data_IF_728136138121
#
_entry.id   IF_728136138121
#
_cell.length_a   1.000
_cell.length_b   1.000
_cell.length_c   1.000
_cell.angle_alpha   90.00
_cell.angle_beta   90.00
_cell.angle_gamma   90.00
#
_symmetry.space_group_name_H-M   'P 1'
#
loop_
_entity.id
_entity.type
_entity.pdbx_description
1 polymer ?
#
# COMPACT_ATOMS: atom_id res chain seq x y z
N UNK A 1 -9.22 13.46 18.94
CA UNK A 1 -8.65 14.36 18.22
C UNK A 1 -8.60 15.98 19.07
N UNK A 2 -9.60 16.25 20.53
CA UNK A 2 -8.98 17.20 21.55
C UNK A 2 -8.00 16.87 22.24
N UNK A 3 -7.57 15.54 22.52
CA UNK A 3 -6.47 15.49 23.10
C UNK A 3 -5.52 15.87 22.25
N UNK A 4 -5.02 15.83 20.94
CA UNK A 4 -4.16 16.99 19.97
C UNK A 4 -3.85 18.01 20.51
N UNK A 5 -5.32 18.99 20.18
CA UNK A 5 -5.61 19.93 20.15
C UNK A 5 -5.00 20.78 21.75
N UNK A 6 -5.28 20.11 22.65
CA UNK A 6 -4.94 20.39 24.15
C UNK A 6 -2.94 20.45 24.00
N UNK A 7 -2.46 19.46 23.44
CA UNK A 7 -0.80 19.04 23.56
C UNK A 7 -0.91 20.45 22.53
N UNK A 8 -0.99 20.77 21.40
CA UNK A 8 -0.88 21.30 20.60
C UNK A 8 -0.63 23.10 20.99
N UNK A 9 -1.63 23.69 22.20
CA UNK A 9 -2.50 24.26 22.32
C UNK A 9 -3.17 25.44 21.52
N UNK A 10 -3.87 24.47 20.24
CA UNK A 10 -4.66 25.23 19.17
C UNK A 10 -5.99 24.69 19.53
N UNK A 11 -6.81 25.62 18.97
CA UNK A 11 -8.53 25.75 18.97
C UNK A 11 -9.02 24.12 18.43
N UNK A 12 -9.80 23.36 18.59
CA UNK A 12 -10.32 21.81 18.33
C UNK A 12 -10.58 21.76 16.79
N UNK A 13 -11.11 22.89 16.45
CA UNK A 13 -11.56 22.87 14.82
C UNK A 13 -10.48 23.02 14.19
N UNK A 14 -9.16 22.92 14.03
CA UNK A 14 -8.03 23.33 13.46
C UNK A 14 -7.94 21.84 13.19
N UNK A 15 -8.05 20.99 14.54
CA UNK A 15 -7.47 19.26 14.24
C UNK A 15 -8.32 18.75 13.68
N UNK A 16 -10.44 18.96 13.82
CA UNK A 16 -10.72 18.35 12.63
C UNK A 16 -10.68 18.87 11.72
N UNK A 17 -10.17 20.24 11.07
CA UNK A 17 -10.22 20.55 9.93
C UNK A 17 -8.95 20.13 9.07
N UNK A 18 -7.50 19.82 10.22
CA UNK A 18 -6.43 19.12 9.59
C UNK A 18 -7.03 17.31 9.31
N UNK A 19 -7.81 16.62 10.42
CA UNK A 19 -7.90 15.51 10.29
C UNK A 19 -9.17 14.65 9.23
N UNK A 20 -9.89 15.99 8.54
CA UNK A 20 -10.72 15.83 7.49
C UNK A 20 -10.06 16.00 6.49
N UNK A 21 -8.63 17.23 6.12
CA UNK A 21 -8.22 17.31 4.73
C UNK A 21 -7.38 16.07 4.95
N UNK A 22 -6.51 15.66 4.98
CA UNK A 22 -5.75 14.40 4.77
C UNK A 22 -6.50 13.24 4.95
N UNK A 23 -6.26 12.37 3.88
CA UNK A 23 -7.19 11.25 3.46
C UNK A 23 -6.45 10.03 4.69
N UNK A 24 -5.49 9.98 4.93
CA UNK A 24 -4.78 9.01 5.75
C UNK A 24 -5.36 8.73 7.29
N UNK A 25 -6.17 10.20 7.56
CA UNK A 25 -6.45 10.11 8.96
C UNK A 25 -8.08 9.54 8.87
N UNK A 26 -7.98 7.51 9.30
CA UNK A 26 -9.04 7.46 9.28
C UNK A 26 -10.19 7.23 10.54
N UNK A 27 -11.22 8.22 10.33
CA UNK A 27 -12.16 8.66 11.26
C UNK A 27 -13.46 8.15 11.87
N UNK A 28 -13.16 6.60 10.84
CA UNK A 28 -14.39 5.41 11.15
C UNK A 28 -13.36 4.42 11.38
N UNK A 29 -13.98 3.32 12.32
CA UNK A 29 -13.07 1.76 12.56
C UNK A 29 -12.79 1.17 11.59
N UNK A 30 -11.49 1.01 11.22
CA UNK A 30 -11.00 -0.45 9.83
C UNK A 30 -11.00 -1.24 10.44
N UNK A 31 -11.07 -2.27 9.56
CA UNK A 31 -10.50 -3.85 9.89
C UNK A 31 -9.42 -3.69 10.56
N UNK A 32 -8.88 -4.90 10.46
CA UNK A 32 -7.60 -5.26 10.59
C UNK A 32 -6.04 -4.65 9.80
N UNK A 33 -6.76 -4.96 8.43
CA UNK A 33 -6.16 -4.88 7.58
C UNK A 33 -6.64 -3.84 6.46
N UNK A 34 -6.09 -2.43 6.36
CA UNK A 34 -6.84 -1.82 5.78
C UNK A 34 -6.41 -1.97 4.12
N UNK A 35 -7.09 -2.07 3.24
CA UNK A 35 -6.71 -2.52 1.75
C UNK A 35 -6.66 -1.15 1.48
N UNK A 36 -5.48 -0.56 1.02
CA UNK A 36 -5.56 0.68 0.09
C UNK A 36 -5.13 0.08 -1.46
N UNK A 37 -6.06 0.30 -2.35
CA UNK A 37 -5.77 0.24 -3.79
C UNK A 37 -5.27 1.13 -4.44
N UNK A 38 -4.53 1.32 -5.38
CA UNK A 38 -4.08 2.64 -6.32
C UNK A 38 -4.89 2.52 -7.40
N UNK A 39 -5.98 3.51 -7.66
CA UNK A 39 -6.84 3.81 -8.86
C UNK A 39 -6.13 4.20 -10.23
N UNK A 40 -4.74 4.88 -9.65
CA UNK A 40 -4.22 5.96 -10.64
C UNK A 40 -4.08 5.23 -12.37
N UNK A 41 -4.14 5.94 -13.17
CA UNK A 41 -3.86 5.75 -14.41
C UNK A 41 -2.55 4.63 -14.99
N UNK A 42 -2.09 4.34 -14.13
CA UNK A 42 -0.11 4.04 -14.34
C UNK A 42 -0.96 2.61 -13.99
N UNK A 43 -1.89 2.45 -12.31
CA UNK A 43 -2.33 0.98 -11.83
C UNK A 43 -3.59 0.53 -12.65
N UNK A 44 -4.24 1.71 -13.08
CA UNK A 44 -5.33 1.01 -14.38
C UNK A 44 -4.99 0.47 -15.38
N UNK A 45 -4.14 1.49 -16.44
CA UNK A 45 -3.83 0.23 -17.48
C UNK A 45 -2.77 -0.95 -17.53
N UNK A 46 -2.08 -1.32 -16.27
CA UNK A 46 -1.53 -2.47 -15.55
C UNK A 46 -2.72 -3.50 -14.90
N UNK A 47 -3.87 -3.39 -15.14
CA UNK A 47 -5.13 -4.26 -14.63
C UNK A 47 -5.49 -3.92 -13.14
N UNK A 48 -5.20 -2.91 -12.39
CA UNK A 48 -5.82 -2.47 -11.12
C UNK A 48 -7.05 -2.76 -10.56
N UNK A 49 -7.99 -2.54 -11.89
CA UNK A 49 -9.72 -2.53 -11.86
C UNK A 49 -9.86 -4.57 -11.74
N UNK A 50 -8.88 -5.07 -12.16
CA UNK A 50 -9.09 -6.65 -12.17
C UNK A 50 -9.04 -6.92 -10.53
N UNK A 51 -7.68 -6.69 -10.58
CA UNK A 51 -7.17 -6.49 -8.90
C UNK A 51 -8.51 -6.18 -8.12
N UNK A 52 -9.21 -5.12 -8.20
CA UNK A 52 -10.22 -4.55 -6.89
C UNK A 52 -11.69 -5.53 -7.20
N UNK A 53 -11.58 -6.16 -8.53
CA UNK A 53 -12.89 -6.69 -8.82
C UNK A 53 -12.40 -8.27 -7.94
N UNK A 54 -11.06 -8.74 -7.92
CA UNK A 54 -10.88 -9.56 -7.31
C UNK A 54 -11.00 -9.73 -5.53
N UNK A 55 -10.77 -8.53 -5.34
CA UNK A 55 -10.80 -8.20 -3.48
C UNK A 55 -12.43 -8.35 -3.22
N UNK A 56 -13.32 -7.44 -4.41
CA UNK A 56 -14.64 -7.55 -3.28
C UNK A 56 -15.56 -8.61 -4.03
N UNK A 57 -14.90 -9.56 -5.24
CA UNK A 57 -15.54 -10.91 -5.23
C UNK A 57 -15.20 -11.93 -4.07
N UNK A 58 -14.16 -11.95 -4.08
CA UNK A 58 -13.49 -12.85 -3.04
C UNK A 58 -13.77 -12.70 -1.23
N UNK A 59 -13.84 -11.31 -1.02
CA UNK A 59 -14.49 -10.97 0.21
C UNK A 59 -15.59 -10.67 0.73
N UNK A 60 -16.33 -9.76 -0.87
CA UNK A 60 -17.61 -9.76 -0.47
C UNK A 60 -18.27 -8.43 0.30
N UNK A 61 -17.24 -7.33 -0.06
CA UNK A 61 -17.39 -5.93 0.11
C UNK A 61 -17.07 -5.06 -0.89
N UNK A 62 -17.98 -4.11 -0.91
CA UNK A 62 -17.92 -2.62 -2.00
C UNK A 62 -16.53 -1.64 -0.92
N UNK A 63 -16.22 -0.73 -2.15
CA UNK A 63 -15.10 0.47 -1.59
C UNK A 63 -15.80 1.02 -0.40
N UNK A 64 -14.71 1.18 0.68
CA UNK A 64 -14.61 1.85 2.12
C UNK A 64 -15.79 1.39 2.71
N UNK A 65 -15.98 -0.23 2.59
CA UNK A 65 -16.60 -1.03 3.35
C UNK A 65 -15.62 -2.28 4.45
N UNK A 66 -15.91 -2.69 5.13
CA UNK A 66 -15.43 -3.26 5.84
C UNK A 66 -16.01 -4.91 6.22
N UNK A 67 -15.37 -6.07 6.25
CA UNK A 67 -15.55 -7.32 6.47
C UNK A 67 -16.53 -7.55 7.58
N UNK A 68 -17.59 -8.38 7.70
CA UNK A 68 -18.59 -8.59 9.04
C UNK A 68 -17.74 -9.40 10.23
N UNK A 69 -16.10 -9.79 9.87
CA UNK A 69 -15.53 -10.53 10.67
C UNK A 69 -14.35 -9.34 11.18
N UNK A 70 -14.57 -8.10 10.50
CA UNK A 70 -13.51 -7.00 10.94
C UNK A 70 -12.28 -7.04 10.82
N UNK A 71 -12.03 -8.09 9.81
CA UNK A 71 -10.35 -8.13 9.24
C UNK A 71 -10.09 -6.93 8.27
N UNK A 72 -11.09 -7.25 7.35
CA UNK A 72 -10.72 -6.80 5.89
C UNK A 72 -11.51 -5.01 5.51
N UNK A 73 -10.76 -3.69 5.33
CA UNK A 73 -11.52 -2.89 4.73
C UNK A 73 -10.92 -2.30 3.54
N UNK A 74 -11.81 -2.11 2.55
CA UNK A 74 -11.08 -1.78 1.31
C UNK A 74 -11.49 -0.20 1.02
N UNK A 75 -10.51 0.23 0.51
CA UNK A 75 -10.34 1.60 -0.13
C UNK A 75 -9.55 1.62 -1.03
N UNK A 76 -10.24 2.52 -2.29
CA UNK A 76 -9.71 2.95 -3.59
C UNK A 76 -8.91 4.54 -3.34
N UNK A 77 -7.87 4.58 -3.12
CA UNK A 77 -6.85 5.29 -3.36
C UNK A 77 -6.25 6.23 -4.24
N UNK A 78 -5.67 7.68 -4.13
CA UNK A 78 -4.83 7.77 -5.67
C UNK A 78 -3.04 7.23 -5.69
N UNK A 79 -2.16 7.87 -6.13
CA UNK A 79 -1.15 7.72 -6.46
C UNK A 79 -0.26 6.99 -4.72
N UNK A 80 0.06 5.89 -5.09
CA UNK A 80 1.19 5.09 -4.17
C UNK A 80 2.42 5.77 -4.22
N UNK A 81 2.73 6.13 -5.53
CA UNK A 81 4.53 5.92 -5.68
C UNK A 81 5.12 4.50 -6.20
N UNK A 82 4.40 3.82 -6.31
CA UNK A 82 5.16 2.53 -6.78
C UNK A 82 4.87 2.11 -8.12
N UNK A 83 4.55 3.10 -8.86
CA UNK A 83 4.45 3.02 -10.38
C UNK A 83 5.04 1.99 -11.30
N UNK A 84 6.61 1.64 -11.08
CA UNK A 84 7.35 0.69 -11.63
C UNK A 84 6.34 -0.35 -11.66
N UNK A 85 6.23 -0.88 -10.34
CA UNK A 85 5.39 -2.12 -9.61
C UNK A 85 3.98 -1.91 -9.49
N UNK A 86 3.46 -1.46 -10.74
CA UNK A 86 1.92 -1.35 -10.59
C UNK A 86 1.24 -2.64 -11.13
N UNK A 87 0.68 -3.23 -11.19
CA UNK A 87 -0.90 -2.88 -10.21
C UNK A 87 -0.25 -3.28 -8.21
N UNK A 88 -0.60 -2.35 -7.70
CA UNK A 88 -0.29 -2.28 -6.28
C UNK A 88 -1.48 -2.17 -5.44
N UNK A 89 -1.00 -2.47 -4.12
CA UNK A 89 -2.18 -2.15 -2.93
C UNK A 89 -1.17 -1.61 -1.98
N UNK A 90 -1.45 -0.97 -1.04
CA UNK A 90 -0.82 -0.67 0.33
C UNK A 90 -1.76 -1.23 1.75
N UNK A 91 -1.67 -2.21 2.55
CA UNK A 91 -1.80 -2.44 3.23
C UNK A 91 -1.30 -2.09 4.60
N UNK A 92 -1.91 -1.52 5.59
CA UNK A 92 -1.45 -0.45 6.53
C UNK A 92 -0.29 0.19 6.28
N UNK A 93 0.83 -0.37 6.62
CA UNK A 93 1.87 0.84 6.39
C UNK A 93 3.06 -0.59 5.06
N UNK A 94 2.71 -1.27 4.68
CA UNK A 94 3.31 -2.89 3.65
C UNK A 94 2.76 -2.51 2.67
N UNK A 95 3.71 -2.11 1.33
CA UNK A 95 3.16 -2.05 0.40
C UNK A 95 3.19 -3.64 -0.76
N UNK A 96 2.20 -4.34 -1.14
CA UNK A 96 2.15 -5.27 -1.99
C UNK A 96 2.01 -5.34 -3.50
N UNK A 97 3.48 -5.43 -4.19
CA UNK A 97 3.41 -4.98 -5.79
C UNK A 97 3.37 -5.99 -6.09
N UNK A 98 3.13 -5.81 -8.01
CA UNK A 98 3.17 -6.36 -9.27
C UNK A 98 2.16 -7.32 -8.72
N UNK A 99 1.24 -6.89 -8.43
CA UNK A 99 -0.15 -7.93 -8.43
C UNK A 99 -0.97 -8.70 -9.11
N UNK A 100 -1.45 -9.69 -9.19
CA UNK A 100 -2.43 -10.43 -10.06
C UNK A 100 -3.82 -10.84 -9.42
N UNK A 101 -4.51 -11.38 -10.06
CA UNK A 101 -6.10 -11.71 -9.11
C UNK A 101 -5.89 -12.83 -8.62
N UNK A 102 -4.41 -14.26 -8.73
CA UNK A 102 -3.82 -15.38 -7.91
C UNK A 102 -3.12 -14.74 -7.20
N UNK A 103 -2.43 -14.13 -7.35
CA UNK A 103 -1.32 -13.85 -6.22
C UNK A 103 -1.95 -12.48 -4.55
N UNK A 104 -3.33 -11.95 -5.01
CA UNK A 104 -3.96 -11.28 -4.81
C UNK A 104 -4.38 -11.91 -3.66
N UNK A 105 -5.61 -13.02 -4.67
CA UNK A 105 -6.08 -14.04 -3.21
C UNK A 105 -5.47 -14.65 -2.12
N UNK A 106 -4.01 -15.23 -3.11
CA UNK A 106 -2.83 -15.65 -2.18
C UNK A 106 -2.76 -14.74 -0.37
N UNK A 107 -2.56 -13.62 -1.13
CA UNK A 107 -2.48 -12.32 0.05
C UNK A 107 -3.22 -12.31 0.97
N UNK A 108 -5.03 -12.39 0.43
CA UNK A 108 -5.94 -12.17 1.46
C UNK A 108 -5.87 -13.63 2.06
N UNK A 109 -5.69 -14.90 2.05
CA UNK A 109 -5.78 -15.71 2.38
C UNK A 109 -4.60 -15.86 3.70
N UNK A 110 -3.22 -15.30 3.05
CA UNK A 110 -2.17 -15.83 4.22
C UNK A 110 -2.86 -14.76 5.25
N UNK A 111 -3.32 -13.74 4.68
CA UNK A 111 -3.67 -12.64 6.04
C UNK A 111 -4.62 -12.93 7.15
N UNK A 112 -5.71 -13.76 6.52
CA UNK A 112 -6.87 -14.40 7.07
C UNK A 112 -6.50 -15.57 8.15
N UNK A 113 -5.20 -16.63 7.36
CA UNK A 113 -4.30 -17.02 8.01
C UNK A 113 -3.13 -16.50 9.75
N UNK A 114 -3.15 -15.26 9.68
CA UNK A 114 -2.20 -14.26 10.28
C UNK A 114 -0.70 -14.46 10.11
N UNK A 115 -0.67 -14.83 8.51
CA UNK A 115 0.70 -15.28 8.36
C UNK A 115 0.40 -14.32 6.66
N UNK A 116 0.85 -12.90 7.57
CA UNK A 116 1.17 -11.90 5.99
C UNK A 116 2.56 -12.34 5.06
N UNK A 117 2.39 -12.11 3.75
CA UNK A 117 4.13 -12.50 3.32
C UNK A 117 4.98 -11.53 3.90
N UNK A 118 6.13 -12.16 3.86
CA UNK A 118 7.28 -11.46 4.57
C UNK A 118 7.57 -10.08 3.91
N UNK A 119 7.69 -9.32 4.28
CA UNK A 119 8.20 -8.11 4.06
C UNK A 119 9.57 -7.88 3.78
N UNK A 120 10.65 -7.71 2.62
CA UNK A 120 11.98 -7.70 2.48
C UNK A 120 12.78 -6.97 3.11
N UNK A 121 14.31 -6.59 3.31
CA UNK A 121 15.24 -5.54 3.40
C UNK A 121 15.23 -4.92 3.24
N UNK A 122 14.30 -4.37 2.09
CA UNK A 122 14.05 -3.21 0.60
C UNK A 122 12.94 -2.62 0.62
N UNK A 123 11.58 -3.37 0.81
CA UNK A 123 9.74 -2.73 0.63
C UNK A 123 9.79 -4.66 0.51
N UNK A 124 8.51 -4.54 0.51
CA UNK A 124 7.93 -5.58 -0.06
C UNK A 124 8.85 -6.32 -1.67
N UNK A 125 9.11 -7.73 -1.69
CA UNK A 125 9.59 -8.71 -2.77
C UNK A 125 8.12 -8.52 -3.48
N UNK A 126 8.17 -7.66 -4.62
CA UNK A 126 6.95 -7.59 -5.83
C UNK A 126 6.85 -9.47 -5.71
N UNK A 127 5.10 -9.37 -5.82
CA UNK A 127 4.85 -10.86 -5.96
C UNK A 127 5.62 -11.46 -7.40
N UNK A 128 5.77 -11.32 -8.06
CA UNK A 128 6.94 -11.26 -9.14
C UNK A 128 7.74 -12.18 -9.19
N UNK A 129 8.74 -12.07 -7.95
CA UNK A 129 10.10 -12.03 -7.71
C UNK A 129 10.79 -11.61 -7.74
N UNK A 130 10.73 -10.10 -8.20
CA UNK A 130 11.89 -9.32 -8.27
C UNK A 130 12.21 -8.66 -6.86
N UNK A 131 13.24 -7.84 -7.00
CA UNK A 131 13.78 -7.62 -5.58
C UNK A 131 13.34 -6.03 -4.89
N UNK A 132 13.13 -5.30 -6.26
CA UNK A 132 12.86 -3.95 -5.96
C UNK A 132 12.48 -3.36 -6.82
N UNK A 133 12.54 -2.11 -8.17
CA UNK A 133 12.16 -1.68 -9.00
C UNK A 133 13.04 -2.00 -10.20
N UNK A 134 13.44 -2.69 -10.45
CA UNK A 134 14.12 -3.76 -11.64
C UNK A 134 13.25 -4.26 -12.67
N UNK A 135 13.81 -3.78 -13.68
CA UNK A 135 12.91 -4.40 -15.26
C UNK A 135 12.08 -5.90 -14.77
N UNK A 136 11.60 -6.57 -15.50
CA UNK A 136 10.96 -8.16 -15.38
C UNK A 136 12.46 -9.11 -16.25
N UNK A 137 12.71 -8.38 -16.77
CA UNK A 137 14.51 -9.28 -17.01
C UNK A 137 15.84 -8.53 -16.09
N UNK A 138 15.14 -8.01 -14.79
CA UNK A 138 16.32 -8.09 -13.88
C UNK A 138 17.19 -7.07 -14.37
N UNK A 139 18.15 -6.51 -13.14
CA UNK A 139 18.86 -5.11 -13.53
C UNK A 139 19.72 -5.06 -15.02
N UNK A 140 19.01 -4.16 -15.70
CA UNK A 140 19.96 -3.86 -16.92
C UNK A 140 21.16 -2.36 -16.72
N UNK A 141 21.30 -2.18 -15.45
CA UNK A 141 22.13 -0.96 -15.16
C UNK A 141 22.44 -1.59 -13.92
N UNK A 142 23.48 -0.74 -13.21
CA UNK A 142 24.03 -0.87 -12.22
C UNK A 142 24.84 -2.45 -11.50
N UNK A 143 25.06 -2.73 -12.73
CA UNK A 143 26.07 -4.26 -12.75
C UNK A 143 27.03 -4.28 -11.34
N UNK A 144 27.74 -2.93 -11.39
CA UNK A 144 29.41 -3.18 -10.51
C UNK A 144 28.90 -1.76 -9.23
N UNK A 145 29.85 -2.48 -8.22
CA UNK A 145 29.66 -1.40 -7.16
C UNK A 145 30.23 -0.30 -7.33
N UNK A 146 29.43 1.21 -6.57
CA UNK A 146 29.74 2.40 -7.19
C UNK A 146 31.13 2.81 -6.06
N UNK A 147 32.13 2.48 -7.08
CA UNK A 147 32.78 3.66 -6.74
C UNK A 147 32.65 5.18 -5.54
N UNK A 148 33.08 4.77 -4.21
CA UNK A 148 32.52 5.97 -3.60
C UNK A 148 33.62 7.18 -4.06
N UNK A 149 32.63 8.30 -3.88
CA UNK A 149 33.10 9.61 -4.15
C UNK A 149 34.46 10.11 -3.60
N UNK A 150 35.49 10.32 -4.74
CA UNK A 150 36.73 10.94 -3.45
C UNK A 150 36.18 12.29 -2.66
N UNK A 151 36.00 12.28 -1.27
CA UNK A 151 36.31 12.84 -0.23
C UNK A 151 37.33 13.92 -0.32
N UNK A 152 37.63 14.65 -1.25
CA UNK A 152 39.07 15.71 -0.77
C UNK A 152 38.79 16.29 0.40
N UNK A 153 39.79 15.42 1.09
CA UNK A 153 39.87 15.87 2.57
C UNK A 153 41.17 16.83 2.28
N UNK A 154 40.31 18.40 2.75
CA UNK A 154 40.68 19.51 2.92
C UNK A 154 41.59 20.22 3.93
#
# INVERSE_FOLDING_TARGET
MDKVSQICGVAPARVYEVASFYTMFNRQKRGKYFLQLCGTTPCMICGSNDIKNTITDHLGIGDGETTKDGLFTLLEVECLGACANAPMIQMNDDYYECLTPETTIELLEACRKGEPPLMGKWGSLPMNGQVSCEGPLGKTSLHTIPKGCPVEEG
#
